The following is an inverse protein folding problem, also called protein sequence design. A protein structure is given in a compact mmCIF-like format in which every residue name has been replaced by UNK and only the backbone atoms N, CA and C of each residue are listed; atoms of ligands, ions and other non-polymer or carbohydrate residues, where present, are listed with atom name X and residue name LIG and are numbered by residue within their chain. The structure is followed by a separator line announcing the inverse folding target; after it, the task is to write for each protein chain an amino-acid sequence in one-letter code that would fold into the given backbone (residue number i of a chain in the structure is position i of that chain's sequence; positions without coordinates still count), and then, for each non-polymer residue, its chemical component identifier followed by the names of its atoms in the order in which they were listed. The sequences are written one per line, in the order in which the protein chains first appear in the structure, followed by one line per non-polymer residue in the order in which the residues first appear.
data_IF_176129962367
#
_entry.id   IF_176129962367
#
_cell.length_a   1.000
_cell.length_b   1.000
_cell.length_c   1.000
_cell.angle_alpha   90.00
_cell.angle_beta   90.00
_cell.angle_gamma   90.00
#
_symmetry.space_group_name_H-M   'P 1'
#
loop_
_entity.id
_entity.type
_entity.pdbx_description
1 polymer ?
#
# COMPACT_ATOMS: atom_id res chain seq x y z
N UNK A 1 -3.94 -51.25 8.07
CA UNK A 1 -3.88 -50.74 6.45
C UNK A 1 -3.10 -50.66 5.50
N UNK A 2 -2.72 -52.31 4.86
CA UNK A 2 -2.00 -52.54 4.17
C UNK A 2 -2.24 -52.71 3.10
N UNK A 3 -1.66 -52.31 2.04
CA UNK A 3 -2.08 -51.69 0.81
C UNK A 3 -2.21 -53.74 0.27
N UNK A 4 -1.48 -54.52 0.51
CA UNK A 4 -1.18 -55.96 0.09
C UNK A 4 -2.15 -57.03 0.66
N UNK A 5 -2.37 -56.57 2.00
CA UNK A 5 -3.06 -57.72 3.15
C UNK A 5 -4.55 -57.22 3.19
N UNK A 6 -5.31 -57.97 2.73
CA UNK A 6 -6.61 -58.19 3.18
C UNK A 6 -6.64 -58.80 4.30
N UNK A 7 -6.30 -58.11 5.14
CA UNK A 7 -6.13 -58.59 6.56
C UNK A 7 -7.59 -58.07 7.21
N UNK A 8 -8.48 -58.68 7.67
CA UNK A 8 -9.18 -58.42 8.99
C UNK A 8 -8.53 -58.41 10.30
N UNK A 9 -8.19 -57.31 10.36
CA UNK A 9 -7.33 -57.05 11.87
C UNK A 9 -8.14 -56.75 12.90
N UNK A 10 -9.58 -57.00 13.10
CA UNK A 10 -10.81 -57.39 13.97
C UNK A 10 -11.51 -59.08 14.31
N UNK A 11 -10.93 -59.64 12.81
CA UNK A 11 -11.89 -61.20 12.50
C UNK A 11 -13.25 -60.58 12.73
N UNK A 12 -13.55 -59.54 11.98
CA UNK A 12 -15.38 -59.74 12.28
C UNK A 12 -16.01 -60.30 10.60
N UNK A 13 -14.49 -60.59 9.58
CA UNK A 13 -15.49 -61.04 8.30
C UNK A 13 -15.02 -60.00 7.25
N UNK A 14 -15.03 -58.85 7.57
CA UNK A 14 -14.69 -57.53 6.47
C UNK A 14 -13.10 -57.16 7.03
N UNK A 15 -12.89 -56.77 5.79
CA UNK A 15 -11.34 -55.72 5.81
C UNK A 15 -11.46 -55.15 5.43
N UNK A 16 -10.04 -54.14 5.97
CA UNK A 16 -9.85 -52.67 6.30
C UNK A 16 -10.96 -51.96 6.01
N UNK A 17 -12.13 -52.47 7.44
CA UNK A 17 -13.35 -51.56 6.85
C UNK A 17 -13.36 -49.88 7.67
N UNK A 18 -12.80 -49.84 8.83
CA UNK A 18 -12.11 -49.06 9.55
C UNK A 18 -11.11 -47.92 8.97
N UNK A 19 -10.54 -48.58 7.31
CA UNK A 19 -9.59 -47.47 7.12
C UNK A 19 -9.95 -46.30 6.46
N UNK A 20 -9.65 -44.95 6.79
CA UNK A 20 -9.90 -44.09 5.74
C UNK A 20 -9.25 -43.99 4.73
N UNK A 21 -7.77 -44.80 4.76
CA UNK A 21 -6.54 -44.80 3.40
C UNK A 21 -6.36 -46.32 3.55
N UNK A 22 -5.58 -45.95 2.66
CA UNK A 22 -4.99 -47.56 2.50
C UNK A 22 -3.29 -47.20 2.24
N UNK A 23 -2.20 -48.13 2.74
CA UNK A 23 -0.58 -47.57 2.46
C UNK A 23 -0.28 -47.31 1.08
N UNK A 24 0.19 -46.55 1.18
CA UNK A 24 0.76 -45.79 -0.67
C UNK A 24 -0.14 -44.70 -1.18
N UNK A 25 -1.46 -44.99 -0.41
CA UNK A 25 -2.61 -43.64 -1.19
C UNK A 25 -2.22 -42.17 -0.37
N UNK A 26 -2.22 -41.47 -1.10
CA UNK A 26 -1.95 -39.45 -0.73
C UNK A 26 -3.18 -39.06 -1.28
N UNK A 27 -3.42 -37.77 -0.28
CA UNK A 27 -4.46 -36.98 -0.51
C UNK A 27 -3.80 -35.31 -0.81
N UNK A 28 -4.57 -34.68 -1.75
CA UNK A 28 -3.88 -33.02 -1.45
C UNK A 28 -4.09 -32.34 0.39
N UNK A 29 -3.00 -31.87 0.42
CA UNK A 29 -3.28 -30.81 1.91
C UNK A 29 -4.52 -30.29 1.30
N UNK A 30 -5.25 -29.80 3.16
CA UNK A 30 -6.35 -29.31 3.39
C UNK A 30 -6.08 -27.64 3.72
N UNK A 31 -4.62 -27.52 3.82
CA UNK A 31 -4.22 -26.61 4.66
C UNK A 31 -4.18 -25.17 3.26
N UNK A 32 -4.32 -23.89 3.62
CA UNK A 32 -4.39 -22.89 2.81
C UNK A 32 -2.87 -22.53 2.24
N UNK A 33 -2.34 -21.46 1.12
CA UNK A 33 -1.29 -20.93 0.61
C UNK A 33 -0.88 -22.14 -0.16
N UNK A 34 0.88 -22.14 0.31
CA UNK A 34 2.01 -22.75 -0.64
C UNK A 34 1.87 -23.97 0.00
N UNK A 35 0.95 -24.45 0.93
CA UNK A 35 0.71 -26.10 1.99
C UNK A 35 -0.09 -26.62 0.51
N UNK A 36 -1.18 -25.53 0.18
CA UNK A 36 -1.96 -26.56 -0.53
C UNK A 36 -1.92 -27.51 -1.58
N UNK A 37 -0.48 -27.21 -2.34
CA UNK A 37 0.14 -28.25 -3.26
C UNK A 37 0.60 -29.10 -2.58
N UNK A 38 0.86 -29.14 -1.51
CA UNK A 38 1.63 -30.46 -0.65
C UNK A 38 0.15 -31.93 -0.86
N UNK A 39 0.73 -33.12 -0.01
CA UNK A 39 0.26 -33.92 -0.19
C UNK A 39 0.32 -34.75 1.40
N UNK A 40 -0.68 -35.20 1.93
CA UNK A 40 -0.84 -35.76 3.21
C UNK A 40 -0.74 -37.34 2.80
N UNK A 41 0.51 -37.77 3.21
CA UNK A 41 0.21 -39.22 3.12
C UNK A 41 -0.82 -40.58 3.76
N UNK A 42 -0.92 -41.45 3.22
CA UNK A 42 -1.60 -42.99 4.61
C UNK A 42 -0.81 -43.20 5.43
N UNK A 43 -0.87 -42.79 6.51
CA UNK A 43 -0.55 -43.62 7.93
C UNK A 43 -1.17 -44.44 7.98
N UNK A 44 -0.21 -46.44 7.90
CA UNK A 44 -0.89 -47.36 7.47
C UNK A 44 -1.12 -48.16 9.02
N UNK A 45 -0.06 -47.36 9.88
CA UNK A 45 -0.99 -47.88 11.14
C UNK A 45 -1.71 -47.28 12.21
N UNK A 46 -1.90 -46.18 11.29
CA UNK A 46 -3.25 -45.44 11.61
C UNK A 46 -4.84 -45.97 11.34
N UNK A 47 -4.78 -46.21 9.54
CA UNK A 47 -5.00 -46.51 8.73
C UNK A 47 -5.97 -45.32 8.58
N UNK A 48 -5.52 -44.16 8.07
CA UNK A 48 -6.08 -42.45 8.03
C UNK A 48 -4.53 -41.78 7.43
N UNK A 49 -5.10 -40.36 7.18
CA UNK A 49 -4.56 -39.98 6.66
C UNK A 49 -3.64 -39.06 7.55
N UNK A 50 -2.26 -38.95 7.61
CA UNK A 50 -1.83 -37.83 7.95
C UNK A 50 -2.05 -36.41 8.13
N UNK A 51 -1.74 -36.04 9.52
CA UNK A 51 -2.63 -34.34 9.55
C UNK A 51 -1.18 -33.76 8.88
N UNK A 52 0.25 -34.50 8.77
CA UNK A 52 1.49 -33.48 8.18
C UNK A 52 1.63 -33.42 6.76
N UNK A 53 1.29 -31.87 6.26
CA UNK A 53 1.41 -32.18 4.65
C UNK A 53 2.55 -32.04 4.30
N UNK A 54 3.52 -33.00 3.41
CA UNK A 54 4.64 -32.67 2.77
C UNK A 54 4.87 -31.83 2.59
N UNK A 55 4.24 -30.19 2.34
CA UNK A 55 5.20 -29.05 2.48
C UNK A 55 5.14 -28.64 3.89
N UNK A 56 5.88 -28.53 4.89
CA UNK A 56 5.93 -27.63 6.00
C UNK A 56 5.60 -26.42 5.62
N UNK A 57 4.83 -25.41 7.06
CA UNK A 57 5.17 -24.06 6.76
C UNK A 57 6.59 -23.35 7.16
N UNK A 58 6.58 -21.99 6.74
CA UNK A 58 7.57 -21.68 7.13
C UNK A 58 7.04 -20.36 7.16
N UNK A 59 8.28 -19.48 7.88
CA UNK A 59 7.50 -18.18 7.67
C UNK A 59 7.87 -17.59 6.58
N UNK A 60 7.02 -16.35 6.51
CA UNK A 60 6.68 -15.34 5.57
C UNK A 60 8.25 -14.60 4.95
N UNK A 61 8.69 -14.73 4.37
CA UNK A 61 10.10 -14.01 3.56
C UNK A 61 9.99 -13.55 2.43
N UNK A 62 9.03 -13.54 1.48
CA UNK A 62 9.24 -12.78 0.73
C UNK A 62 7.60 -11.92 0.44
N UNK A 63 7.89 -10.71 -0.18
CA UNK A 63 6.55 -10.65 0.17
C UNK A 63 5.67 -10.57 -1.94
N UNK A 64 5.24 -11.63 -2.03
CA UNK A 64 4.95 -12.23 -3.24
C UNK A 64 3.61 -12.38 -3.63
N UNK A 65 2.65 -12.36 -2.47
CA UNK A 65 1.11 -12.89 -2.34
C UNK A 65 0.81 -14.46 -2.07
N UNK A 66 2.56 -14.90 -1.44
CA UNK A 66 1.66 -16.21 -1.32
C UNK A 66 1.72 -16.35 0.39
N UNK A 67 1.08 -17.37 0.77
CA UNK A 67 0.79 -17.93 1.88
C UNK A 67 2.04 -18.74 2.07
N UNK A 68 3.07 -18.77 2.85
CA UNK A 68 4.47 -19.63 2.86
C UNK A 68 4.02 -20.34 4.45
N UNK A 69 3.72 -19.50 5.28
CA UNK A 69 3.23 -20.14 6.62
C UNK A 69 2.15 -21.12 6.28
N UNK A 70 1.19 -20.85 6.13
CA UNK A 70 0.19 -21.69 5.67
C UNK A 70 -1.24 -21.23 6.78
N UNK A 71 -1.37 -19.97 7.13
CA UNK A 71 -2.26 -19.57 8.40
C UNK A 71 -3.38 -19.19 8.00
N UNK A 72 -3.22 -18.75 6.52
CA UNK A 72 -4.52 -18.11 5.60
C UNK A 72 -4.68 -16.52 5.09
N UNK A 73 -3.44 -15.93 6.18
CA UNK A 73 -3.00 -14.98 5.52
C UNK A 73 -1.56 -14.58 4.49
N UNK A 74 -1.54 -13.76 3.87
CA UNK A 74 -0.46 -13.72 2.93
C UNK A 74 0.39 -12.20 3.40
N UNK A 75 1.97 -12.40 3.60
CA UNK A 75 3.40 -11.46 3.36
C UNK A 75 2.53 -10.77 4.70
N UNK A 76 2.01 -11.64 5.56
CA UNK A 76 1.93 -10.41 7.04
C UNK A 76 3.46 -10.35 7.92
N UNK A 77 3.44 -9.68 8.66
CA UNK A 77 5.11 -8.97 9.11
C UNK A 77 5.64 -8.35 7.76
N UNK A 78 5.50 -8.47 6.60
CA UNK A 78 6.60 -7.97 5.87
C UNK A 78 6.03 -6.74 4.99
N UNK A 79 4.66 -6.76 4.66
CA UNK A 79 3.83 -5.54 4.20
C UNK A 79 3.78 -4.24 4.93
N UNK A 80 4.13 -2.96 4.38
CA UNK A 80 4.45 -1.85 5.54
C UNK A 80 3.01 -0.95 5.31
N UNK A 81 2.25 0.36 6.10
CA UNK A 81 1.00 0.45 5.95
C UNK A 81 1.55 1.81 4.95
N UNK A 82 0.64 2.25 3.93
CA UNK A 82 0.77 3.09 2.60
C UNK A 82 -0.15 3.65 2.72
N UNK A 83 -0.46 5.09 2.29
CA UNK A 83 -1.15 6.24 2.15
C UNK A 83 -1.15 6.19 0.23
N UNK A 84 -2.43 5.83 -0.47
CA UNK A 84 -2.61 6.08 -1.94
C UNK A 84 -2.33 7.72 -1.97
N UNK A 85 -0.85 8.09 -3.78
CA UNK A 85 -0.49 9.08 -3.53
C UNK A 85 -0.52 8.99 -5.06
N UNK A 86 -1.68 9.19 -5.81
CA UNK A 86 -1.89 9.60 -7.20
C UNK A 86 -0.60 10.05 -8.19
N UNK A 87 -0.53 11.14 -7.42
CA UNK A 87 0.84 11.94 -8.84
C UNK A 87 1.95 11.43 -8.16
N UNK A 88 2.36 10.93 -6.77
CA UNK A 88 3.79 10.11 -6.32
C UNK A 88 4.19 11.40 -5.96
N UNK A 89 4.37 12.51 -5.66
CA UNK A 89 4.91 13.66 -5.20
C UNK A 89 5.38 13.05 -3.61
N UNK A 90 4.99 12.44 -2.64
CA UNK A 90 5.27 11.95 -1.33
C UNK A 90 4.05 12.49 -0.47
N UNK A 91 3.10 12.97 -0.84
CA UNK A 91 2.42 13.60 -0.15
C UNK A 91 0.70 12.71 -0.61
N UNK A 92 -0.52 13.08 0.49
CA UNK A 92 -1.59 12.19 0.23
C UNK A 92 -2.38 13.25 0.64
N UNK A 93 -3.74 13.00 -0.32
CA UNK A 93 -4.90 13.69 -0.30
C UNK A 93 -5.78 13.16 1.04
N UNK A 94 -6.46 14.57 1.82
CA UNK A 94 -7.13 13.82 2.95
C UNK A 94 -8.57 12.77 2.64
N UNK A 95 -8.80 12.45 1.81
CA UNK A 95 -9.69 10.92 1.62
C UNK A 95 -8.53 9.66 1.11
N UNK A 96 -7.52 9.70 1.21
CA UNK A 96 -6.59 8.85 0.81
C UNK A 96 -6.95 7.51 1.20
N UNK A 97 -6.79 6.24 0.69
CA UNK A 97 -7.21 4.97 0.89
C UNK A 97 -5.66 4.67 1.93
N UNK A 98 -5.91 4.10 2.96
CA UNK A 98 -4.52 3.51 3.83
C UNK A 98 -4.49 2.15 3.61
N UNK A 99 -3.18 1.43 2.93
CA UNK A 99 -3.54 -0.22 2.73
C UNK A 99 -2.16 -0.55 3.41
N UNK A 100 -1.97 -2.00 3.67
CA UNK A 100 -0.90 -2.71 3.73
C UNK A 100 -0.49 -3.13 2.15
N UNK A 101 0.60 -2.46 2.41
CA UNK A 101 1.54 -2.91 0.66
C UNK A 101 2.98 -3.57 1.03
N UNK A 102 3.07 -4.75 0.21
CA UNK A 102 4.54 -4.85 -0.17
C UNK A 102 5.74 -3.98 -0.23
N UNK A 103 7.53 -3.46 0.31
CA UNK A 103 7.91 -2.29 0.29
C UNK A 103 8.45 -2.59 -1.21
N UNK A 104 8.18 -0.89 -1.77
CA UNK A 104 9.17 -0.78 -2.83
C UNK A 104 10.48 -0.35 -2.74
N UNK A 105 11.18 -1.33 -3.72
CA UNK A 105 12.58 -0.95 -3.98
C UNK A 105 12.59 0.78 -4.22
N UNK A 106 14.02 1.09 -3.78
CA UNK A 106 14.52 2.20 -3.18
C UNK A 106 13.39 3.55 -3.53
N UNK A 107 12.57 3.61 -2.13
CA UNK A 107 11.65 4.55 -2.07
C UNK A 107 11.58 4.53 -0.71
N UNK A 108 12.81 4.85 0.00
CA UNK A 108 13.38 5.55 1.35
C UNK A 108 12.30 6.87 1.65
N UNK A 109 12.47 7.45 0.51
CA UNK A 109 12.13 8.76 0.78
C UNK A 109 10.64 8.98 1.27
N UNK A 110 9.70 7.85 0.82
CA UNK A 110 8.49 7.86 1.25
C UNK A 110 8.21 6.71 1.56
N UNK A 111 8.77 6.00 2.81
CA UNK A 111 8.86 4.95 3.90
C UNK A 111 8.70 3.57 3.30
N UNK A 112 9.67 3.47 1.94
CA UNK A 112 9.62 2.20 1.20
C UNK A 112 8.29 1.81 1.15
N UNK A 113 7.50 2.74 0.79
CA UNK A 113 5.81 2.77 0.06
C UNK A 113 6.22 2.35 -1.85
N UNK A 114 5.63 1.48 -1.98
CA UNK A 114 5.76 1.44 -4.00
C UNK A 114 5.08 2.64 -4.51
N UNK A 115 5.08 2.57 -5.58
CA UNK A 115 4.80 3.85 -7.02
C UNK A 115 3.55 4.28 -6.29
N UNK A 116 2.95 5.57 -6.61
CA UNK A 116 1.78 5.43 -6.27
C UNK A 116 0.88 5.46 -4.69
N UNK A 117 1.81 5.73 -3.67
CA UNK A 117 1.67 5.72 -2.69
C UNK A 117 2.93 6.41 -2.06
N UNK A 118 2.56 6.72 -0.37
CA UNK A 118 3.67 7.40 0.49
C UNK A 118 3.03 7.01 2.07
N UNK A 119 3.92 7.33 2.75
CA UNK A 119 4.04 6.65 4.09
C UNK A 119 3.70 7.91 5.37
N UNK A 120 3.37 8.54 4.52
CA UNK A 120 2.60 9.83 5.19
C UNK A 120 1.25 10.09 5.45
N UNK A 121 0.37 9.93 6.87
CA UNK A 121 -0.70 10.14 7.05
C UNK A 121 -1.59 11.50 6.58
N UNK A 122 -2.22 11.76 5.49
CA UNK A 122 -2.42 13.50 5.55
C UNK A 122 -3.39 13.63 6.35
N UNK A 123 -2.75 14.17 7.41
CA UNK A 123 -3.03 15.21 8.25
C UNK A 123 -2.27 16.56 8.89
N UNK A 124 -3.11 17.42 9.15
CA UNK A 124 -2.47 18.64 9.51
C UNK A 124 -1.86 19.25 8.28
N UNK A 125 -0.96 19.84 8.18
CA UNK A 125 -0.02 20.46 7.36
C UNK A 125 0.39 19.44 6.17
N UNK A 126 0.38 18.04 6.26
CA UNK A 126 0.94 17.15 5.22
C UNK A 126 -0.27 16.47 4.27
N UNK A 127 -1.10 17.48 4.04
CA UNK A 127 -2.33 17.24 3.39
C UNK A 127 -1.76 17.62 1.84
N UNK A 128 -2.52 16.93 1.13
CA UNK A 128 -1.95 17.06 -0.84
C UNK A 128 -3.53 17.41 -0.98
N UNK A 129 -3.15 18.99 -1.53
CA UNK A 129 -4.49 19.42 -2.15
C UNK A 129 -4.83 19.33 -2.91
N UNK A 130 -4.34 18.64 -4.15
CA UNK A 130 -4.59 18.30 -5.54
C UNK A 130 -3.84 16.98 -5.72
N UNK A 131 -3.97 16.16 -5.27
CA UNK A 131 -3.38 14.51 -5.81
C UNK A 131 -3.50 13.89 -7.14
N UNK A 132 -3.15 14.91 -8.16
CA UNK A 132 -3.37 14.70 -9.35
C UNK A 132 -2.52 15.73 -10.19
N UNK A 133 -1.82 16.69 -9.42
CA UNK A 133 -0.59 17.43 -9.82
C UNK A 133 0.19 17.69 -8.47
N UNK A 134 1.53 17.05 -8.67
CA UNK A 134 2.52 16.66 -7.96
C UNK A 134 3.52 18.02 -7.84
N UNK A 135 2.91 19.64 -8.17
CA UNK A 135 3.31 20.54 -7.94
C UNK A 135 2.53 21.42 -7.03
N UNK A 136 1.36 20.87 -6.39
CA UNK A 136 0.37 21.22 -5.71
C UNK A 136 0.31 20.43 -4.35
N UNK A 137 1.41 21.02 -3.43
CA UNK A 137 1.67 19.33 -2.26
C UNK A 137 2.29 20.72 -1.06
N UNK A 138 2.45 19.80 -0.27
CA UNK A 138 2.49 20.47 1.07
C UNK A 138 3.90 21.20 0.97
N UNK A 139 4.32 22.79 1.62
CA UNK A 139 5.57 22.96 1.45
C UNK A 139 6.26 23.57 0.12
N UNK A 140 5.29 23.26 -0.58
CA UNK A 140 5.90 23.83 -2.51
C UNK A 140 6.23 25.14 -2.67
N UNK A 141 6.74 25.37 -3.72
CA UNK A 141 7.10 26.62 -3.78
C UNK A 141 5.93 27.57 -4.25
N UNK A 142 5.14 28.56 -3.72
CA UNK A 142 4.23 29.43 -4.52
C UNK A 142 4.89 30.10 -6.05
N UNK A 143 3.88 30.41 -6.61
CA UNK A 143 4.15 30.46 -8.25
C UNK A 143 3.17 31.68 -8.53
N UNK A 144 3.35 32.91 -8.76
CA UNK A 144 2.77 34.01 -8.92
C UNK A 144 2.35 34.41 -10.27
N UNK A 145 1.24 33.44 -10.64
CA UNK A 145 0.52 33.84 -12.07
C UNK A 145 -0.19 34.84 -12.12
N UNK A 146 -0.09 35.59 -13.60
CA UNK A 146 -1.17 37.03 -13.77
C UNK A 146 -2.54 36.07 -14.06
N UNK A 147 -3.35 36.12 -13.63
CA UNK A 147 -5.11 35.21 -13.52
C UNK A 147 -5.12 34.32 -13.41
N UNK A 148 -4.66 33.65 -12.69
CA UNK A 148 -4.38 32.39 -11.82
C UNK A 148 -4.46 32.63 -10.24
N UNK A 149 -4.89 31.71 -9.49
CA UNK A 149 -5.21 32.06 -7.61
C UNK A 149 -4.92 30.67 -7.35
N UNK A 150 -3.41 30.14 -7.35
CA UNK A 150 -2.99 28.27 -6.77
C UNK A 150 -2.69 28.67 -5.66
N UNK A 151 -2.67 27.78 -4.76
CA UNK A 151 -1.88 27.39 -3.18
C UNK A 151 -1.12 26.35 -3.50
N UNK A 152 -0.08 26.72 -4.06
CA UNK A 152 0.81 25.60 -4.69
C UNK A 152 1.70 24.72 -3.16
N UNK A 153 1.51 25.25 -2.21
CA UNK A 153 1.96 24.73 -0.82
C UNK A 153 1.04 24.60 -0.05
N UNK A 154 -0.40 24.19 -0.39
CA UNK A 154 -1.50 23.87 0.37
C UNK A 154 -1.15 24.13 1.62
N UNK A 155 -1.00 25.38 2.14
CA UNK A 155 -1.35 26.19 3.42
C UNK A 155 -2.31 26.86 3.81
N UNK A 156 -3.43 26.89 2.86
CA UNK A 156 -4.65 27.85 2.57
C UNK A 156 -4.23 29.69 1.81
N UNK A 157 -3.37 29.75 1.68
CA UNK A 157 -2.71 31.61 1.72
C UNK A 157 -2.54 31.01 -0.10
N UNK A 158 -2.66 32.00 -1.10
CA UNK A 158 -2.64 31.78 -1.83
C UNK A 158 -1.42 32.86 -2.55
N UNK A 159 -0.46 32.48 -3.60
CA UNK A 159 0.34 33.53 -3.58
C UNK A 159 1.85 34.53 -2.63
N UNK A 160 1.66 34.08 -1.13
CA UNK A 160 2.35 34.49 -0.46
C UNK A 160 4.15 34.54 -0.48
N UNK A 161 4.40 35.66 0.01
CA UNK A 161 5.99 35.55 -0.18
C UNK A 161 6.37 36.04 -1.79
N UNK A 162 5.38 35.66 -2.51
CA UNK A 162 5.91 35.90 -4.20
C UNK A 162 5.55 37.00 -4.92
N UNK A 163 4.27 37.74 -4.17
CA UNK A 163 3.46 38.87 -5.19
C UNK A 163 4.55 39.97 -4.28
N UNK A 164 4.40 41.10 -5.03
CA UNK A 164 4.68 42.78 -4.87
C UNK A 164 3.78 43.39 -4.57
N UNK A 165 4.67 43.98 -3.08
CA UNK A 165 3.56 45.20 -2.92
C UNK A 165 3.47 46.32 -3.31
N UNK A 166 1.95 46.63 -4.44
CA UNK A 166 1.73 47.37 -4.79
C UNK A 166 0.67 48.43 -4.08
N UNK A 167 0.59 49.43 -4.93
CA UNK A 167 -0.34 50.60 -4.37
C UNK A 167 -1.28 51.09 -5.13
N UNK A 168 -2.42 51.41 -4.77
CA UNK A 168 -3.07 51.90 -6.49
C UNK A 168 -2.29 53.62 -6.80
N UNK A 169 -2.30 53.57 -7.98
CA UNK A 169 -2.47 54.72 -8.57
C UNK A 169 -3.41 55.07 -9.16
N UNK A 170 -3.77 56.05 -9.15
CA UNK A 170 -4.97 56.14 -10.09
C UNK A 170 -5.19 57.55 -11.31
N UNK A 171 -3.78 58.30 -11.19
CA UNK A 171 -3.62 59.01 -12.41
C UNK A 171 -2.87 58.55 -12.79
N UNK A 172 -1.91 57.26 -12.85
CA UNK A 172 -0.63 57.02 -13.06
C UNK A 172 0.55 57.48 -13.36
N UNK A 173 0.99 58.53 -12.32
CA UNK A 173 2.34 59.42 -12.11
C UNK A 173 3.42 58.56 -11.49
N UNK A 174 3.17 57.71 -11.22
CA UNK A 174 4.12 56.54 -10.52
C UNK A 174 4.29 56.61 -8.90
N UNK A 175 3.27 57.60 -8.17
CA UNK A 175 2.98 57.91 -6.92
C UNK A 175 1.68 57.40 -6.79
N UNK A 176 1.60 56.90 -5.83
CA UNK A 176 0.78 56.46 -4.51
C UNK A 176 0.20 57.49 -3.71
N UNK A 177 -1.07 58.06 -3.45
CA UNK A 177 -1.41 58.42 -2.47
C UNK A 177 -1.32 58.48 -0.58
N UNK A 178 -1.20 59.38 0.33
CA UNK A 178 -0.83 58.31 1.74
C UNK A 178 -1.60 57.68 2.11
N UNK A 179 -2.52 57.89 1.70
CA UNK A 179 -4.09 57.27 1.96
C UNK A 179 -3.83 55.42 1.16
N UNK A 180 -3.49 55.27 0.02
CA UNK A 180 -3.20 53.91 -0.24
C UNK A 180 -3.32 52.89 0.29
N UNK A 181 -4.17 52.04 0.35
CA UNK A 181 -3.54 50.59 0.96
C UNK A 181 -2.80 49.47 -0.27
N UNK A 182 -1.90 48.83 0.53
CA UNK A 182 -1.01 48.24 -0.17
C UNK A 182 -1.74 46.52 -0.60
N UNK A 183 -1.64 46.56 -1.72
CA UNK A 183 -2.07 44.86 -2.63
C UNK A 183 -1.08 44.33 -2.94
N UNK A 184 -0.63 42.95 -2.30
CA UNK A 184 0.09 42.46 -3.22
C UNK A 184 -0.40 42.09 -4.63
N UNK A 185 0.21 41.38 -5.44
CA UNK A 185 -0.04 41.38 -6.97
C UNK A 185 1.62 40.73 -7.78
N UNK A 186 0.96 39.58 -8.84
CA UNK A 186 1.71 39.16 -9.46
C UNK A 186 2.48 40.06 -10.29
N UNK A 187 3.77 39.85 -10.40
CA UNK A 187 4.31 40.72 -11.38
C UNK A 187 4.11 40.45 -12.88
N UNK A 188 3.88 41.38 -13.80
CA UNK A 188 3.60 41.40 -15.13
C UNK A 188 4.50 40.70 -15.79
N UNK A 189 4.86 39.63 -16.26
CA UNK A 189 6.10 39.01 -17.16
C UNK A 189 6.17 40.47 -18.25
N UNK A 190 7.36 41.00 -17.85
CA UNK A 190 7.75 42.26 -18.91
C UNK A 190 8.20 41.20 -19.91
N UNK A 191 7.62 41.17 -20.73
CA UNK A 191 7.95 41.08 -22.39
C UNK A 191 9.09 42.02 -22.99
N UNK A 192 10.83 41.60 -23.03
CA UNK A 192 11.42 41.90 -23.57
C UNK A 192 11.75 41.87 -25.09
#
# INVERSE_FOLDING_TARGET
CAAEALLDEDCDGAVNEECACVEGESRPCSAPGACAAGVEACDPDRGAFSMACSIAPILEVSCDDVDEDCDGATDEGLTIRCYDDVDNDGFAAAAAVVRDRCPGVAREAVGGCPTGSTHLPPTGDDVDCDDGLSRLRPGATEVCVLGERVDEDCDGAIDEGVGVRCFTDEDGDGFAPASATAVDRCREAVTV
#
